data_IF_473050842588
#
_entry.id   IF_473050842588
#
_cell.length_a   1.000
_cell.length_b   1.000
_cell.length_c   1.000
_cell.angle_alpha   90.00
_cell.angle_beta   90.00
_cell.angle_gamma   90.00
#
_symmetry.space_group_name_H-M   'P 1'
#
loop_
_entity.id
_entity.type
_entity.pdbx_description
1 polymer ?
#
# COMPACT_ATOMS: atom_id res chain seq x y z
N UNK A 1 23.24 -22.10 -11.26
CA UNK A 1 22.95 -20.67 -10.86
C UNK A 1 22.27 -20.35 -12.23
N UNK A 2 21.01 -19.83 -11.30
CA UNK A 2 19.72 -19.76 -11.92
C UNK A 2 19.82 -17.75 -12.16
N UNK A 3 20.06 -17.34 -13.42
CA UNK A 3 20.42 -16.10 -13.63
C UNK A 3 19.12 -15.28 -13.52
N UNK A 4 18.64 -14.91 -11.93
CA UNK A 4 18.19 -14.05 -11.54
C UNK A 4 18.19 -12.67 -12.40
N UNK A 5 18.19 -12.67 -13.52
CA UNK A 5 17.51 -11.40 -14.16
C UNK A 5 16.92 -10.35 -13.44
N UNK A 6 17.29 -9.12 -12.76
CA UNK A 6 16.90 -8.54 -12.13
C UNK A 6 15.84 -8.13 -12.67
N UNK A 7 14.89 -8.16 -12.73
CA UNK A 7 13.74 -7.18 -13.43
C UNK A 7 13.83 -6.40 -13.17
N UNK A 8 14.51 -4.84 -14.24
CA UNK A 8 14.25 -3.48 -14.33
C UNK A 8 12.66 -2.98 -14.52
N UNK A 9 11.94 -2.43 -13.80
CA UNK A 9 10.77 -1.99 -14.11
C UNK A 9 10.58 -0.74 -14.33
N UNK A 10 10.01 0.08 -15.71
CA UNK A 10 9.75 1.43 -16.19
C UNK A 10 8.63 1.72 -14.83
N UNK A 11 8.83 3.33 -15.40
CA UNK A 11 8.02 3.88 -14.14
C UNK A 11 6.40 3.93 -14.31
N UNK A 12 6.53 3.46 -15.44
CA UNK A 12 4.52 2.96 -15.85
C UNK A 12 4.32 2.11 -15.15
N UNK A 13 5.49 0.97 -15.24
CA UNK A 13 4.74 -0.33 -14.19
C UNK A 13 4.81 -0.58 -13.05
N UNK A 14 5.42 1.09 -12.38
CA UNK A 14 5.63 1.31 -11.18
C UNK A 14 4.84 1.80 -10.82
N UNK A 15 4.07 2.62 -11.39
CA UNK A 15 2.87 3.27 -11.06
C UNK A 15 1.32 2.69 -11.21
N UNK A 16 1.24 1.51 -12.28
CA UNK A 16 0.25 0.65 -12.04
C UNK A 16 0.41 0.06 -10.92
N UNK A 17 1.39 -0.71 -10.43
CA UNK A 17 1.66 -1.53 -9.01
C UNK A 17 1.20 -0.44 -8.14
N UNK A 18 1.76 0.43 -8.05
CA UNK A 18 1.16 2.25 -7.08
C UNK A 18 -0.16 1.64 -6.80
N UNK A 19 -1.04 2.11 -8.07
CA UNK A 19 -2.40 2.10 -8.12
C UNK A 19 -3.12 1.03 -7.81
N UNK A 20 -2.43 -0.27 -8.22
CA UNK A 20 -2.75 -1.77 -7.47
C UNK A 20 -2.97 -1.77 -6.08
N UNK A 21 -1.46 -1.20 -5.59
CA UNK A 21 -1.30 -1.18 -4.25
C UNK A 21 -2.34 -0.35 -3.07
N UNK A 22 -2.73 0.85 -3.76
CA UNK A 22 -3.69 1.58 -3.22
C UNK A 22 -4.88 0.67 -3.36
N UNK A 23 -5.67 -0.21 -4.33
CA UNK A 23 -6.75 -1.20 -4.39
C UNK A 23 -6.53 -2.26 -3.30
N UNK A 24 -5.25 -2.86 -3.14
CA UNK A 24 -5.12 -3.60 -1.95
C UNK A 24 -5.53 -3.01 -0.62
N UNK A 25 -4.72 -2.04 -0.49
CA UNK A 25 -5.26 -1.08 0.73
C UNK A 25 -6.47 -1.09 0.64
N UNK A 26 -7.62 -0.17 -0.05
CA UNK A 26 -8.97 -0.49 0.13
C UNK A 26 -9.71 -1.61 0.32
N UNK A 27 -9.22 -2.71 0.31
CA UNK A 27 -9.74 -3.98 0.04
C UNK A 27 -9.44 -4.40 1.94
N UNK A 28 -7.85 -4.83 2.41
CA UNK A 28 -7.98 -4.59 3.44
C UNK A 28 -8.50 -3.78 4.66
N UNK A 29 -8.47 -2.40 4.49
CA UNK A 29 -9.24 -1.43 5.25
C UNK A 29 -10.28 -1.75 5.32
N UNK A 30 -11.58 -2.15 4.31
CA UNK A 30 -12.96 -2.72 4.47
C UNK A 30 -12.89 -4.17 5.18
N UNK A 31 -12.09 -4.88 5.61
CA UNK A 31 -12.51 -6.15 6.04
C UNK A 31 -11.76 -5.52 8.21
N UNK A 32 -11.70 -4.81 8.04
CA UNK A 32 -11.36 -4.03 9.84
C UNK A 32 -12.83 -4.25 10.72
N UNK A 33 -12.70 -4.45 11.52
CA UNK A 33 -13.41 -4.30 12.40
C UNK A 33 -14.93 -3.08 12.51
N UNK A 34 -14.10 -1.91 12.25
CA UNK A 34 -14.96 -0.99 11.75
C UNK A 34 -14.00 -0.68 10.43
N UNK A 35 -14.97 -1.22 9.37
CA UNK A 35 -14.60 -0.65 8.45
C UNK A 35 -14.22 0.90 7.71
N UNK A 36 -12.93 1.13 7.08
CA UNK A 36 -12.22 2.52 7.15
C UNK A 36 -12.94 2.69 5.42
N UNK A 37 -13.55 3.19 4.95
CA UNK A 37 -13.83 3.18 3.29
C UNK A 37 -12.92 4.44 2.74
N UNK A 38 -12.08 3.78 1.64
CA UNK A 38 -11.31 5.08 0.74
C UNK A 38 -12.16 5.26 -0.22
N UNK A 39 -11.84 6.59 -0.85
CA UNK A 39 -11.87 6.90 -2.05
C UNK A 39 -11.62 5.98 -2.75
N UNK A 40 -12.77 5.87 -4.07
CA UNK A 40 -12.86 5.04 -5.15
C UNK A 40 -12.41 5.69 -6.14
N UNK A 41 -11.85 4.86 -7.21
CA UNK A 41 -10.98 4.99 -8.46
C UNK A 41 -12.02 5.13 -9.53
N UNK A 42 -12.40 6.64 -9.96
CA UNK A 42 -13.26 6.74 -10.81
C UNK A 42 -12.86 6.66 -12.72
N UNK A 43 -13.84 6.79 -13.71
CA UNK A 43 -13.45 6.99 -14.94
C UNK A 43 -12.56 8.29 -15.02
N UNK A 44 -12.72 9.54 -14.43
CA UNK A 44 -11.95 10.02 -14.39
C UNK A 44 -10.38 10.06 -13.71
N UNK A 45 -10.56 9.28 -13.14
CA UNK A 45 -9.08 8.67 -11.86
C UNK A 45 -9.10 8.86 -10.77
N UNK A 46 -8.16 9.00 -9.68
CA UNK A 46 -8.17 9.46 -8.60
C UNK A 46 -7.36 10.43 -8.41
N UNK A 47 -7.66 11.12 -7.97
CA UNK A 47 -6.95 12.24 -7.58
C UNK A 47 -6.13 12.12 -6.42
N UNK A 48 -4.49 11.89 -6.91
CA UNK A 48 -3.11 11.45 -5.87
C UNK A 48 -3.29 12.33 -4.17
N UNK A 49 -3.44 13.31 -4.30
CA UNK A 49 -3.64 14.28 -3.02
C UNK A 49 -4.72 13.85 -2.29
N UNK A 50 -5.82 13.60 -3.00
CA UNK A 50 -7.40 13.08 -2.28
C UNK A 50 -6.65 12.04 -1.69
N UNK A 51 -6.50 10.70 -2.33
CA UNK A 51 -5.50 9.61 -2.44
C UNK A 51 -4.64 9.42 -0.32
N UNK A 52 -4.32 10.55 -1.08
CA UNK A 52 -3.01 10.38 0.28
C UNK A 52 -3.34 11.13 1.40
N UNK A 53 -4.32 12.01 1.79
CA UNK A 53 -5.03 12.57 2.60
C UNK A 53 -5.85 11.41 3.59
N UNK A 54 -6.66 10.53 2.50
CA UNK A 54 -7.52 9.51 3.04
C UNK A 54 -6.60 8.15 3.42
N UNK A 55 -5.66 8.01 2.70
CA UNK A 55 -4.71 6.82 3.44
C UNK A 55 -3.94 7.50 4.69
N UNK A 56 -3.49 8.52 4.16
CA UNK A 56 -2.47 9.02 6.24
C UNK A 56 -3.79 9.37 7.03
N UNK A 57 -5.19 9.68 6.99
CA UNK A 57 -6.15 9.55 7.90
C UNK A 57 -6.60 8.60 8.41
N UNK A 58 -6.63 7.35 7.87
CA UNK A 58 -6.64 6.17 7.50
C UNK A 58 -5.50 5.01 8.74
N UNK A 59 -4.51 5.88 8.73
CA UNK A 59 -3.26 5.08 9.03
C UNK A 59 -3.54 5.89 10.90
N UNK A 60 -3.34 6.58 10.93
CA UNK A 60 -4.13 7.62 12.35
C UNK A 60 -4.91 6.59 12.55
N UNK A 61 -6.61 6.60 12.35
CA UNK A 61 -7.69 5.65 12.92
C UNK A 61 -7.24 4.45 13.55
N UNK A 62 -6.10 3.65 12.57
CA UNK A 62 -5.71 2.29 12.91
C UNK A 62 -6.00 2.02 14.52
N UNK A 63 -4.87 2.58 15.45
CA UNK A 63 -4.82 2.90 16.35
C UNK A 63 -6.17 2.48 17.31
N UNK A 64 -7.09 3.54 16.71
CA UNK A 64 -7.88 3.32 17.89
C UNK A 64 -9.11 2.10 17.47
N UNK A 65 -9.10 0.87 16.63
CA UNK A 65 -9.84 0.23 16.64
C UNK A 65 -9.60 -0.83 17.38
N UNK A 66 -10.47 -1.76 17.45
CA UNK A 66 -10.59 -3.10 18.61
C UNK A 66 -9.79 -4.17 17.92
N UNK A 67 -8.81 -4.06 17.92
CA UNK A 67 -7.45 -4.92 17.16
C UNK A 67 -6.57 -5.50 17.97
N UNK A 68 -5.88 -6.49 17.76
CA UNK A 68 -4.92 -6.51 18.69
C UNK A 68 -3.46 -5.63 17.80
N UNK A 69 -2.37 -6.09 18.85
CA UNK A 69 -1.16 -4.52 18.93
C UNK A 69 -0.50 -5.19 17.63
N UNK A 70 -0.19 -6.52 17.24
CA UNK A 70 0.48 -6.91 16.04
C UNK A 70 -0.67 -6.29 14.38
N UNK A 71 -1.93 -6.39 14.58
CA UNK A 71 -2.97 -6.21 13.11
C UNK A 71 -2.70 -5.07 12.91
N UNK A 72 -2.88 -4.19 14.18
CA UNK A 72 -2.88 -2.71 14.00
C UNK A 72 -1.16 -1.91 13.39
N UNK A 73 -0.30 -2.50 13.80
CA UNK A 73 1.00 -2.39 14.01
C UNK A 73 1.32 -3.06 12.14
N UNK A 74 1.13 -4.01 11.60
CA UNK A 74 1.24 -4.38 10.38
C UNK A 74 0.11 -3.32 9.48
N UNK A 75 -0.87 -3.66 9.63
CA UNK A 75 -1.73 -1.91 8.71
C UNK A 75 -1.38 -0.86 8.84
N UNK A 76 -0.48 -0.49 9.57
CA UNK A 76 0.05 1.09 10.06
C UNK A 76 1.22 1.12 9.23
N UNK A 77 2.05 -0.19 9.27
CA UNK A 77 3.09 -0.46 7.98
C UNK A 77 2.56 -0.52 6.42
N UNK A 78 1.36 -1.10 6.03
CA UNK A 78 0.92 -1.46 5.01
C UNK A 78 0.87 0.03 4.38
N UNK A 79 0.10 0.88 5.42
CA UNK A 79 -0.33 2.18 4.83
C UNK A 79 0.71 3.30 4.48
N UNK A 80 2.02 3.25 5.73
CA UNK A 80 3.09 4.22 5.48
C UNK A 80 3.85 3.28 3.90
N UNK A 81 4.22 2.25 3.86
CA UNK A 81 4.72 1.74 2.82
C UNK A 81 4.19 2.56 1.16
N UNK A 82 2.47 2.45 1.06
CA UNK A 82 1.97 3.06 0.27
C UNK A 82 2.06 4.64 -0.36
N UNK A 83 2.38 5.39 1.12
CA UNK A 83 2.33 6.75 1.23
C UNK A 83 3.92 6.81 0.47
N UNK A 84 5.13 6.25 1.15
CA UNK A 84 6.17 6.46 0.99
C UNK A 84 6.63 6.06 -0.52
N UNK A 85 5.81 5.28 -1.36
CA UNK A 85 6.08 4.68 -2.54
C UNK A 85 5.24 5.91 -3.51
N UNK A 86 4.23 6.48 -3.19
CA UNK A 86 3.83 7.93 -3.50
C UNK A 86 4.53 9.02 -3.67
N UNK A 87 5.15 9.11 -2.36
CA UNK A 87 6.40 9.98 -2.53
C UNK A 87 7.04 10.24 -3.39
N UNK A 88 7.84 8.65 -3.50
CA UNK A 88 8.56 8.43 -4.41
C UNK A 88 8.70 8.28 -5.75
N UNK A 89 7.03 8.03 -6.17
CA UNK A 89 6.69 8.03 -7.34
C UNK A 89 6.78 10.56 -7.87
N UNK A 90 6.26 10.67 -6.70
CA UNK A 90 6.70 12.28 -7.21
C UNK A 90 7.84 13.01 -7.17
N UNK A 91 9.11 12.12 -6.44
CA UNK A 91 10.62 12.19 -6.48
C UNK A 91 10.95 12.43 -7.72
N UNK A 92 10.57 11.11 -8.97
CA UNK A 92 10.82 10.81 -9.78
C UNK A 92 9.54 11.57 -11.11
N UNK A 93 8.81 12.70 -11.00
CA UNK A 93 8.17 13.03 -11.85
C UNK A 93 8.96 14.16 -11.99
N UNK A 94 9.15 14.81 -10.71
CA UNK A 94 10.21 15.92 -10.23
C UNK A 94 11.39 15.82 -10.65
N UNK A 95 12.06 14.99 -10.27
CA UNK A 95 13.29 14.67 -10.48
C UNK A 95 14.23 13.95 -12.04
N UNK A 96 13.16 13.42 -12.60
CA UNK A 96 13.32 12.28 -13.60
C UNK A 96 13.76 10.78 -13.54
N UNK A 97 13.73 9.93 -14.37
CA UNK A 97 13.70 8.39 -14.45
C UNK A 97 15.26 8.07 -13.73
N UNK A 98 16.05 7.81 -12.67
CA UNK A 98 17.27 7.23 -12.52
C UNK A 98 17.02 5.99 -12.02
N UNK A 99 18.06 5.29 -12.60
CA UNK A 99 18.00 3.83 -11.91
C UNK A 99 17.41 3.44 -10.26
N UNK A 100 18.65 4.21 -9.92
CA UNK A 100 18.29 4.36 -8.11
C UNK A 100 17.00 4.61 -7.65
N UNK A 101 16.79 5.48 -8.03
CA UNK A 101 15.44 5.92 -7.80
C UNK A 101 14.26 4.77 -8.12
N UNK A 102 14.31 4.25 -9.36
CA UNK A 102 13.25 3.14 -9.87
C UNK A 102 13.40 2.09 -8.74
N UNK A 103 14.62 1.82 -8.61
CA UNK A 103 14.49 0.87 -7.75
C UNK A 103 14.30 0.72 -5.95
N UNK A 104 14.42 1.66 -5.80
CA UNK A 104 13.88 2.34 -4.32
C UNK A 104 12.37 2.18 -4.15
N UNK A 105 11.44 2.45 -5.63
CA UNK A 105 10.39 2.61 -5.61
C UNK A 105 9.84 0.65 -5.73
N UNK A 106 10.74 0.22 -6.22
CA UNK A 106 10.15 -1.21 -6.75
C UNK A 106 10.76 -1.90 -5.19
N UNK A 107 11.72 -1.61 -4.56
CA UNK A 107 11.87 -2.26 -3.26
C UNK A 107 10.75 -1.61 -2.51
N UNK A 108 10.01 -0.60 -2.44
CA UNK A 108 9.21 -0.09 -1.24
C UNK A 108 7.54 -0.96 -1.55
N UNK A 109 7.16 -1.11 -3.24
CA UNK A 109 6.28 -1.91 -3.71
C UNK A 109 5.67 -3.06 -3.71
N UNK A 110 7.37 -3.93 -3.75
CA UNK A 110 7.73 -4.79 -2.62
C UNK A 110 7.80 -5.30 -1.74
N UNK A 111 7.99 -4.33 -1.25
CA UNK A 111 7.28 -4.28 0.68
C UNK A 111 6.17 -4.50 1.06
N UNK A 112 4.98 -3.21 0.78
CA UNK A 112 4.06 -3.22 0.25
C UNK A 112 3.18 -4.54 0.13
N UNK A 113 3.24 -5.31 -1.12
CA UNK A 113 3.20 -6.38 -1.53
C UNK A 113 2.97 -7.46 -0.04
N UNK A 114 4.20 -7.98 0.02
CA UNK A 114 4.43 -8.76 1.27
C UNK A 114 3.55 -8.86 2.79
N UNK A 115 3.61 -7.24 2.62
CA UNK A 115 3.09 -6.51 4.01
C UNK A 115 1.83 -6.79 4.21
N UNK A 116 1.03 -6.66 2.55
CA UNK A 116 -0.01 -6.88 2.62
C UNK A 116 -0.84 -8.30 2.73
N UNK A 117 -0.18 -9.17 1.80
CA UNK A 117 -0.46 -10.62 1.92
C UNK A 117 -0.41 -11.23 3.73
N UNK A 118 0.52 -10.35 4.21
CA UNK A 118 0.56 -11.12 5.58
C UNK A 118 -0.55 -10.35 6.43
N UNK A 119 -0.54 -8.95 5.95
CA UNK A 119 -1.80 -8.55 6.67
C UNK A 119 -3.24 -9.24 6.40
N UNK A 120 -3.67 -9.55 5.16
CA UNK A 120 -4.56 -10.47 4.72
C UNK A 120 -4.68 -11.63 5.23
N UNK A 121 -3.43 -12.36 5.33
CA UNK A 121 -3.61 -13.71 6.28
C UNK A 121 -4.02 -13.56 8.06
N UNK A 122 -3.46 -12.18 8.44
CA UNK A 122 -3.35 -12.08 9.90
C UNK A 122 -5.41 -11.71 10.18
N UNK A 123 -6.21 -10.59 8.81
CA UNK A 123 -7.19 -10.31 9.01
C UNK A 123 -8.45 -11.72 8.95
N UNK A 124 -8.09 -12.88 8.43
CA UNK A 124 -8.54 -13.74 8.10
C UNK A 124 -8.69 -14.47 9.36
N UNK A 125 -7.62 -14.97 9.72
CA UNK A 125 -7.32 -15.15 11.53
C UNK A 125 -8.25 -14.65 12.28
N UNK A 126 -8.36 -13.24 12.30
CA UNK A 126 -9.06 -12.59 13.89
C UNK A 126 -11.24 -12.86 13.14
N UNK A 127 -11.09 -13.00 11.84
CA UNK A 127 -12.24 -13.37 11.05
C UNK A 127 -12.83 -14.59 12.05
N UNK A 128 -12.09 -15.70 11.71
CA UNK A 128 -12.34 -16.89 12.38
C UNK A 128 -12.14 -17.12 13.83
N UNK A 129 -12.08 -16.79 14.36
CA UNK A 129 -11.67 -16.88 15.73
C UNK A 129 -13.01 -16.06 16.47
N UNK A 130 -13.67 -15.32 16.10
CA UNK A 130 -14.63 -14.74 16.32
C UNK A 130 -16.09 -15.51 16.46
N UNK A 131 -15.94 -16.61 15.05
CA UNK A 131 -17.21 -17.28 15.37
C UNK A 131 -17.32 -18.41 16.17
#
# INVERSE_FOLDING_TARGET
MEDHHKREYSFDELSAMLVGGYMLISKLLLRLPIPIALPAITEDGLDGVIAVAAVDKARRDISALPMDALTAAMMQQVLLEWLTAHDQGLVIINLGEEPRRLAAMTATLTRLTHLGDHAEIRLELEEEDEE
#
